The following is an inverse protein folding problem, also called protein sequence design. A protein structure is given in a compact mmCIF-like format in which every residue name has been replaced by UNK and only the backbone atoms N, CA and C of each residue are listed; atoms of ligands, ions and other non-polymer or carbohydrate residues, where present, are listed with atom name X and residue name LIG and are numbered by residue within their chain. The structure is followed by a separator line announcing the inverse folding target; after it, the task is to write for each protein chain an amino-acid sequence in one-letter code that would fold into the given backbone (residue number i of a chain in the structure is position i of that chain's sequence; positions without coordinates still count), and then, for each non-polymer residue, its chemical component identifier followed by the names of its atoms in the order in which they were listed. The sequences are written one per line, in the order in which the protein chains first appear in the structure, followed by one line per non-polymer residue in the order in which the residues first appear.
data_IF_733490050952
#
_entry.id   IF_733490050952
#
_cell.length_a   1.000
_cell.length_b   1.000
_cell.length_c   1.000
_cell.angle_alpha   90.00
_cell.angle_beta   90.00
_cell.angle_gamma   90.00
#
_symmetry.space_group_name_H-M   'P 1'
#
loop_
_entity.id
_entity.type
_entity.pdbx_description
1 polymer ?
#
# COMPACT_ATOMS: atom_id res chain seq x y z
N UNK A 1 3.18 -56.58 29.82
CA UNK A 1 3.97 -55.59 29.78
C UNK A 1 2.98 -54.79 28.81
N UNK A 2 2.88 -53.47 28.99
CA UNK A 2 2.90 -52.43 27.83
C UNK A 2 3.42 -51.07 28.83
N UNK A 3 4.35 -50.42 27.76
CA UNK A 3 5.67 -49.77 28.50
C UNK A 3 4.60 -48.19 27.21
N UNK A 4 4.64 -47.53 27.76
CA UNK A 4 3.91 -46.18 26.98
C UNK A 4 5.02 -45.06 27.57
N UNK A 5 5.42 -44.63 27.54
CA UNK A 5 6.39 -43.41 27.12
C UNK A 5 5.48 -42.46 27.45
N UNK A 6 5.82 -41.66 28.23
CA UNK A 6 6.27 -40.18 28.91
C UNK A 6 6.23 -39.01 28.19
N UNK A 7 5.34 -38.83 27.14
CA UNK A 7 5.45 -37.20 26.68
C UNK A 7 5.14 -36.01 27.16
N UNK A 8 6.02 -35.63 27.91
CA UNK A 8 6.01 -33.75 28.10
C UNK A 8 5.48 -33.24 26.73
N UNK A 9 4.05 -32.88 27.15
CA UNK A 9 3.25 -31.89 25.88
C UNK A 9 4.08 -30.78 25.76
N UNK A 10 5.16 -30.56 24.83
CA UNK A 10 5.50 -29.39 24.63
C UNK A 10 4.32 -28.48 23.84
N UNK A 11 3.83 -27.97 24.73
CA UNK A 11 2.93 -26.83 23.63
C UNK A 11 3.61 -25.81 23.66
N UNK A 12 3.84 -25.79 22.09
CA UNK A 12 4.23 -24.50 21.33
C UNK A 12 3.27 -23.28 21.23
N UNK A 13 3.09 -22.40 22.10
CA UNK A 13 2.82 -21.28 21.95
C UNK A 13 2.88 -20.45 20.49
N UNK A 14 2.28 -20.70 19.13
CA UNK A 14 2.13 -19.90 18.16
C UNK A 14 2.12 -18.48 18.29
N UNK A 15 3.01 -17.80 18.85
CA UNK A 15 2.66 -16.64 18.79
C UNK A 15 1.97 -15.96 17.38
N UNK A 16 0.84 -16.00 16.61
CA UNK A 16 0.15 -15.69 15.46
C UNK A 16 0.83 -13.91 15.30
N UNK A 17 1.76 -13.24 15.30
CA UNK A 17 1.88 -12.27 14.77
C UNK A 17 0.71 -11.38 13.85
N UNK A 18 -0.18 -10.68 14.30
CA UNK A 18 -1.33 -10.27 14.08
C UNK A 18 -0.55 -8.77 13.40
N UNK A 19 0.02 -9.02 12.03
CA UNK A 19 0.01 -7.62 11.23
C UNK A 19 -0.88 -6.94 10.84
N UNK A 20 -0.99 -5.29 11.87
CA UNK A 20 -2.04 -4.20 10.96
C UNK A 20 -1.22 -4.05 10.33
N UNK A 21 -2.15 -4.17 9.04
CA UNK A 21 -2.05 -3.26 7.88
C UNK A 21 -3.87 -2.45 7.43
N UNK A 22 -3.10 -0.71 6.99
CA UNK A 22 -4.07 0.03 6.71
C UNK A 22 -4.71 -0.16 5.76
N UNK A 23 -5.92 0.46 5.55
CA UNK A 23 -6.51 0.58 3.88
C UNK A 23 -5.87 1.84 3.28
N UNK A 24 -5.44 1.42 1.70
CA UNK A 24 -4.71 2.37 1.00
C UNK A 24 -5.77 2.72 0.46
N UNK A 25 -5.70 3.34 -1.21
CA UNK A 25 -6.50 3.04 -2.01
C UNK A 25 -6.64 1.46 -3.28
N UNK A 26 -5.34 0.29 -2.53
CA UNK A 26 -5.71 -0.36 -3.30
C UNK A 26 -6.01 -1.25 -1.97
N UNK A 27 -6.08 -2.95 -2.27
CA UNK A 27 -6.37 -4.07 -1.25
C UNK A 27 -5.11 -4.65 -1.06
N UNK A 28 -4.58 -4.17 0.33
CA UNK A 28 -3.40 -4.24 1.17
C UNK A 28 -3.19 -6.31 1.42
N UNK A 29 -4.56 -6.43 1.11
CA UNK A 29 -4.52 -7.94 1.54
C UNK A 29 -4.23 -8.65 0.20
N UNK A 30 -3.84 -7.93 -1.46
CA UNK A 30 -3.48 -9.02 -2.12
C UNK A 30 -1.88 -8.98 -2.18
N UNK A 31 -1.27 -9.61 -3.66
CA UNK A 31 0.34 -9.66 -3.47
C UNK A 31 0.89 -8.41 -4.15
N UNK A 32 1.16 -7.70 -3.37
CA UNK A 32 1.46 -5.85 -3.18
C UNK A 32 2.77 -6.39 -3.84
N UNK A 33 3.38 -5.08 -4.20
CA UNK A 33 4.92 -4.74 -4.11
C UNK A 33 5.67 -4.52 -2.89
N UNK A 34 6.68 -4.17 -2.81
CA UNK A 34 7.72 -4.04 -2.10
C UNK A 34 6.90 -2.66 -1.42
N UNK A 35 6.77 -1.14 -2.28
CA UNK A 35 6.69 -0.23 -1.90
C UNK A 35 5.08 -0.43 -2.04
N UNK A 36 4.74 -0.80 -2.04
CA UNK A 36 2.62 -1.19 -1.87
C UNK A 36 2.66 -1.74 0.22
N UNK A 37 3.36 -2.65 -0.10
CA UNK A 37 3.39 -3.25 1.65
C UNK A 37 3.96 -2.08 2.30
N UNK A 38 5.00 -1.46 2.07
CA UNK A 38 5.23 -0.09 2.70
C UNK A 38 4.21 1.21 3.22
N UNK A 39 3.78 1.28 1.83
CA UNK A 39 1.67 1.88 2.09
C UNK A 39 1.34 1.43 3.30
N UNK A 40 0.63 -0.05 3.23
CA UNK A 40 -0.23 -0.77 3.94
C UNK A 40 0.49 -0.76 5.06
N UNK A 41 1.63 -1.01 5.63
CA UNK A 41 2.28 -0.55 7.13
C UNK A 41 2.44 0.56 7.73
N UNK A 42 2.36 1.68 6.41
CA UNK A 42 2.36 3.03 7.50
C UNK A 42 0.91 4.03 7.47
N UNK A 43 0.54 3.83 8.26
CA UNK A 43 -0.99 4.88 8.22
C UNK A 43 -0.73 6.15 7.74
N UNK A 44 0.60 6.72 7.75
CA UNK A 44 0.47 8.38 7.18
C UNK A 44 0.74 7.84 5.84
N UNK A 45 1.24 7.12 5.23
CA UNK A 45 1.51 6.28 3.46
C UNK A 45 0.02 5.97 3.16
N UNK A 46 -0.75 5.51 4.37
CA UNK A 46 -1.90 4.80 3.23
C UNK A 46 -3.16 5.89 2.98
N UNK A 47 -3.10 6.81 4.19
CA UNK A 47 -3.82 8.41 4.63
C UNK A 47 -3.37 9.10 3.00
N UNK A 48 -2.06 9.35 2.80
CA UNK A 48 -1.73 9.98 1.26
C UNK A 48 -2.39 9.06 0.62
N UNK A 49 -2.02 8.23 0.20
CA UNK A 49 -1.94 7.13 -0.96
C UNK A 49 -4.11 7.60 -1.23
N UNK A 50 -4.70 7.10 -0.45
CA UNK A 50 -5.95 7.63 -0.10
C UNK A 50 -6.69 8.94 -0.84
N UNK A 51 -5.89 10.08 -0.17
CA UNK A 51 -6.05 11.19 -0.74
C UNK A 51 -5.93 11.47 -2.09
N UNK A 52 -4.57 11.01 -2.40
CA UNK A 52 -4.30 11.50 -3.31
C UNK A 52 -5.08 10.40 -5.01
N UNK A 53 -5.49 9.54 -4.50
CA UNK A 53 -6.71 8.83 -5.24
C UNK A 53 -8.09 8.84 -5.37
N UNK A 54 -8.62 9.93 -4.26
CA UNK A 54 -9.95 10.70 -4.22
C UNK A 54 -9.19 11.94 -5.22
N UNK A 55 -8.65 12.44 -5.65
CA UNK A 55 -8.10 13.31 -6.09
C UNK A 55 -8.40 13.34 -7.60
N UNK A 56 -7.25 12.21 -7.80
CA UNK A 56 -6.98 11.35 -9.01
C UNK A 56 -8.95 11.05 -9.71
N UNK A 57 -9.56 10.54 -9.19
CA UNK A 57 -10.97 10.12 -9.39
C UNK A 57 -11.54 11.57 -9.73
N UNK A 58 -11.76 12.31 -8.55
CA UNK A 58 -12.50 13.53 -8.91
C UNK A 58 -11.61 14.41 -10.71
N UNK A 59 -10.39 14.08 -10.63
CA UNK A 59 -9.91 14.70 -11.94
C UNK A 59 -10.21 13.83 -13.33
N UNK A 60 -10.03 12.72 -12.97
CA UNK A 60 -11.34 11.57 -14.11
C UNK A 60 -12.53 12.15 -14.20
N UNK A 61 -13.44 12.51 -13.37
CA UNK A 61 -15.24 12.68 -13.58
C UNK A 61 -15.54 13.23 -15.20
N UNK A 62 -16.83 12.94 -15.17
CA UNK A 62 -17.50 12.64 -16.31
C UNK A 62 -17.23 14.50 -17.20
N UNK A 63 -17.37 15.13 -16.06
CA UNK A 63 -16.86 16.45 -16.93
C UNK A 63 -15.63 17.13 -17.41
N UNK A 64 -14.79 16.27 -17.26
CA UNK A 64 -13.24 16.60 -17.68
C UNK A 64 -13.42 16.35 -19.40
N UNK A 65 -12.89 16.99 -20.24
CA UNK A 65 -12.68 16.77 -21.62
C UNK A 65 -11.17 15.16 -21.92
N UNK A 66 -11.41 14.15 -22.63
CA UNK A 66 -10.53 13.14 -22.70
C UNK A 66 -9.53 13.49 -23.11
N UNK A 67 -9.14 14.55 -23.70
CA UNK A 67 -7.77 14.67 -23.53
C UNK A 67 -7.21 15.20 -22.84
N UNK A 68 -7.81 15.89 -21.13
CA UNK A 68 -7.03 15.90 -19.94
C UNK A 68 -7.05 14.70 -19.48
N UNK A 69 -8.23 14.26 -19.78
CA UNK A 69 -7.79 12.97 -18.99
C UNK A 69 -6.50 12.58 -19.49
N UNK A 70 -6.53 11.84 -20.91
CA UNK A 70 -5.54 11.64 -21.33
C UNK A 70 -4.04 11.89 -20.34
N UNK A 71 -4.18 13.20 -20.66
CA UNK A 71 -3.10 14.01 -19.80
C UNK A 71 -2.61 13.65 -18.30
N UNK A 72 -3.77 13.91 -17.45
CA UNK A 72 -3.84 13.58 -16.08
C UNK A 72 -3.27 11.64 -16.23
N UNK A 73 -3.81 10.86 -16.73
CA UNK A 73 -3.75 9.26 -17.27
C UNK A 73 -1.89 9.12 -17.09
N UNK A 74 -1.52 9.65 -18.14
CA UNK A 74 -0.33 9.68 -18.31
C UNK A 74 0.53 10.06 -17.05
N UNK A 75 0.34 11.39 -16.90
CA UNK A 75 1.13 11.83 -15.42
C UNK A 75 1.24 10.58 -14.05
N UNK A 76 0.01 10.47 -13.92
CA UNK A 76 0.04 9.20 -12.99
C UNK A 76 0.54 8.13 -13.02
N UNK A 77 0.72 7.60 -14.33
CA UNK A 77 1.34 6.45 -14.44
C UNK A 77 3.00 6.37 -14.78
N UNK A 78 3.53 7.81 -14.71
CA UNK A 78 4.49 8.67 -14.66
C UNK A 78 4.73 8.31 -13.50
N UNK A 79 4.15 9.02 -11.94
CA UNK A 79 4.51 9.45 -11.00
C UNK A 79 4.47 8.15 -10.39
N UNK A 80 3.64 6.83 -10.50
CA UNK A 80 3.56 5.95 -10.24
C UNK A 80 4.85 4.97 -10.44
N UNK A 81 5.43 5.17 -11.70
CA UNK A 81 6.67 4.69 -11.74
C UNK A 81 7.82 5.22 -10.58
N UNK A 82 7.59 6.30 -10.97
CA UNK A 82 8.78 7.22 -9.97
C UNK A 82 8.46 6.33 -7.98
N UNK A 83 7.30 6.95 -7.54
CA UNK A 83 6.99 6.56 -6.61
C UNK A 83 7.39 4.62 -6.18
N UNK A 84 7.16 3.61 -6.93
CA UNK A 84 7.70 2.46 -7.34
C UNK A 84 8.53 2.07 -7.18
N UNK A 85 10.09 2.92 -7.74
CA UNK A 85 11.70 3.09 -7.45
C UNK A 85 11.96 3.14 -6.10
N UNK A 86 10.99 3.89 -5.31
CA UNK A 86 11.53 4.48 -3.78
C UNK A 86 12.10 2.75 -3.00
N UNK A 87 12.65 2.92 -1.98
CA UNK A 87 13.44 2.17 -1.17
C UNK A 87 13.39 1.89 -0.06
N UNK A 88 12.70 3.11 0.68
CA UNK A 88 12.05 3.47 2.07
C UNK A 88 10.52 4.47 2.15
N UNK A 89 10.37 4.43 3.41
CA UNK A 89 9.15 5.46 3.46
C UNK A 89 9.32 6.76 2.88
N UNK A 90 10.10 7.51 3.60
CA UNK A 90 10.68 8.74 3.44
C UNK A 90 10.64 8.73 1.86
N UNK A 91 11.42 8.31 0.96
CA UNK A 91 10.95 8.32 -0.30
C UNK A 91 9.55 8.44 -0.85
N UNK A 92 8.82 7.52 -0.79
CA UNK A 92 7.44 7.61 -0.73
C UNK A 92 6.66 8.30 -0.09
N UNK A 93 6.84 9.38 1.07
CA UNK A 93 6.34 10.24 1.46
C UNK A 93 6.84 11.39 0.68
N UNK A 94 7.82 12.05 0.22
CA UNK A 94 8.58 12.79 -0.81
C UNK A 94 7.67 12.78 -2.23
N UNK A 95 7.43 11.70 -2.51
CA UNK A 95 6.74 10.73 -4.16
C UNK A 95 5.01 11.68 -3.81
N UNK A 96 4.58 11.48 -2.28
CA UNK A 96 3.38 11.78 -2.61
C UNK A 96 3.07 12.97 -2.34
N UNK A 97 4.22 13.79 -1.58
CA UNK A 97 4.02 15.67 -1.42
C UNK A 97 4.60 16.07 -2.54
N UNK A 98 4.91 15.94 -3.66
CA UNK A 98 5.56 16.13 -4.80
C UNK A 98 4.17 16.19 -5.49
N UNK A 99 3.66 14.81 -5.77
CA UNK A 99 2.44 14.67 -6.79
C UNK A 99 1.30 16.06 -6.10
N UNK A 100 1.08 16.23 -4.98
CA UNK A 100 -0.46 16.70 -4.15
C UNK A 100 0.14 18.48 -4.20
N UNK A 101 1.54 18.65 -4.15
CA UNK A 101 1.93 19.98 -4.24
C UNK A 101 1.62 20.95 -5.94
N UNK A 102 1.13 20.16 -6.62
CA UNK A 102 1.03 20.64 -8.08
C UNK A 102 -0.56 20.78 -8.28
#
# INVERSE_FOLDING_TARGET
MVNIINKKSLFILSMMACSTSYAASFDCNTVASGVEKMICSDHKLSRLDDYLSQNYKIAMGPDMPEEAKSKIRKSQIDWLNKRNACTDAQCIERMYSKQMDY
#
